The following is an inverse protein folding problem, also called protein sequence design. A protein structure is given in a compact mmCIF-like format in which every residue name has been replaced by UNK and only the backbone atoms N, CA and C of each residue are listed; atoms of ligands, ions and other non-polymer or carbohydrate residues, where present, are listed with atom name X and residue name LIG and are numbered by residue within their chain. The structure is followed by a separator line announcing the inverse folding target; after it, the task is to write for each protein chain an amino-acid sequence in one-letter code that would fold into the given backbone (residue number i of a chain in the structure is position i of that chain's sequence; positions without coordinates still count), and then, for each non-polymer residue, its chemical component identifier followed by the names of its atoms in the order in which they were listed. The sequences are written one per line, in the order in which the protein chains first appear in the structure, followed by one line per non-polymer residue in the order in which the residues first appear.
data_IF_000799177276
#
_entry.id   IF_000799177276
#
_cell.length_a   1.000
_cell.length_b   1.000
_cell.length_c   1.000
_cell.angle_alpha   90.00
_cell.angle_beta   90.00
_cell.angle_gamma   90.00
#
_symmetry.space_group_name_H-M   'P 1'
#
loop_
_entity.id
_entity.type
_entity.pdbx_description
1 polymer ?
#
# COMPACT_ATOMS: atom_id res chain seq x y z
N UNK A 1 -25.15 -15.84 -14.57
CA UNK A 1 -25.39 -16.23 -13.64
C UNK A 1 -25.12 -17.75 -13.29
N UNK A 2 -24.55 -18.33 -12.17
CA UNK A 2 -24.25 -19.70 -11.58
C UNK A 2 -23.84 -19.78 -9.94
N UNK A 3 -24.86 -20.08 -9.60
CA UNK A 3 -24.39 -20.12 -8.62
C UNK A 3 -23.31 -21.15 -7.53
N UNK A 4 -22.12 -20.66 -6.75
CA UNK A 4 -21.16 -21.73 -6.29
C UNK A 4 -22.09 -22.03 -4.98
N UNK A 5 -22.30 -23.46 -4.43
CA UNK A 5 -22.26 -24.13 -3.67
C UNK A 5 -21.44 -24.34 -2.16
N UNK A 6 -22.02 -24.10 -1.09
CA UNK A 6 -20.94 -23.73 0.31
C UNK A 6 -20.64 -25.22 0.62
N UNK A 7 -19.48 -25.22 0.91
CA UNK A 7 -18.57 -26.10 1.99
C UNK A 7 -19.20 -27.32 2.20
N UNK A 8 -17.91 -27.86 2.20
CA UNK A 8 -17.37 -29.11 2.87
C UNK A 8 -15.83 -29.07 3.49
N UNK A 9 -15.86 -29.23 4.28
CA UNK A 9 -14.29 -29.85 5.69
C UNK A 9 -13.31 -29.87 5.69
N UNK A 10 -12.80 -28.75 5.38
CA UNK A 10 -11.17 -28.63 5.55
C UNK A 10 -10.79 -28.70 7.49
N UNK A 11 -11.17 -29.68 7.94
CA UNK A 11 -10.86 -30.04 9.37
C UNK A 11 -9.38 -29.87 9.50
N UNK A 12 -9.21 -28.27 9.88
CA UNK A 12 -7.26 -28.61 10.28
C UNK A 12 -7.43 -27.78 11.73
N UNK A 13 -6.80 -28.80 12.63
CA UNK A 13 -6.54 -28.70 13.86
C UNK A 13 -5.04 -27.90 14.31
N UNK A 14 -5.10 -27.09 14.63
CA UNK A 14 -4.40 -25.52 15.44
C UNK A 14 -3.69 -24.96 14.38
N UNK A 15 -3.58 -23.27 14.86
CA UNK A 15 -3.57 -22.43 14.99
C UNK A 15 -3.22 -21.70 13.03
N UNK A 16 -4.89 -21.42 13.03
CA UNK A 16 -5.06 -20.14 12.27
C UNK A 16 -4.75 -19.88 11.35
N UNK A 17 -6.23 -21.33 10.25
CA UNK A 17 -6.60 -21.68 9.06
C UNK A 17 -7.19 -19.63 8.93
N UNK A 18 -6.52 -19.49 7.79
CA UNK A 18 -7.32 -18.10 6.72
C UNK A 18 -7.78 -19.15 6.09
N UNK A 19 -9.09 -18.89 5.62
CA UNK A 19 -10.28 -18.57 4.74
C UNK A 19 -9.11 -18.49 3.19
N UNK A 20 -8.98 -19.34 1.99
CA UNK A 20 -8.64 -18.57 0.66
C UNK A 20 -8.87 -17.06 0.57
N UNK A 21 -10.11 -17.07 0.59
CA UNK A 21 -10.43 -15.30 0.73
C UNK A 21 -9.59 -14.51 1.70
N UNK A 22 -9.16 -14.85 2.69
CA UNK A 22 -8.61 -14.37 3.51
C UNK A 22 -6.88 -14.02 3.13
N UNK A 23 -6.47 -15.41 2.61
CA UNK A 23 -5.63 -15.20 2.10
C UNK A 23 -5.12 -14.39 0.62
N UNK A 24 -6.46 -14.22 -0.29
CA UNK A 24 -6.48 -13.28 -1.28
C UNK A 24 -6.58 -11.84 -1.46
N UNK A 25 -7.17 -11.51 0.14
CA UNK A 25 -7.00 -10.18 0.43
C UNK A 25 -5.36 -9.85 1.23
N UNK A 26 -5.29 -11.01 1.56
CA UNK A 26 -3.66 -10.70 2.43
C UNK A 26 -2.53 -10.20 1.21
N UNK A 27 -2.93 -11.04 0.04
CA UNK A 27 -1.99 -10.68 -1.47
C UNK A 27 -2.31 -9.48 -2.01
N UNK A 28 -3.57 -8.97 -2.00
CA UNK A 28 -4.06 -7.53 -2.39
C UNK A 28 -3.53 -6.14 -1.71
N UNK A 29 -3.32 -6.98 -0.41
CA UNK A 29 -2.41 -5.63 0.55
C UNK A 29 -1.05 -5.76 0.63
N UNK A 30 -0.54 -6.90 -0.13
CA UNK A 30 1.10 -7.08 -0.22
C UNK A 30 1.44 -6.07 -1.88
N UNK A 31 0.55 -6.50 -2.61
CA UNK A 31 0.67 -6.01 -3.76
C UNK A 31 0.78 -4.30 -3.68
N UNK A 32 -0.48 -3.77 -2.72
CA UNK A 32 -0.56 -2.52 -2.40
C UNK A 32 0.71 -1.81 -1.72
N UNK A 33 1.80 -2.72 -0.82
CA UNK A 33 2.95 -2.45 -0.64
C UNK A 33 4.13 -2.04 -1.33
N UNK A 34 4.62 -2.97 -2.64
CA UNK A 34 4.75 -2.85 -3.83
C UNK A 34 4.56 -1.76 -4.84
N UNK A 35 3.19 -1.44 -4.90
CA UNK A 35 2.95 -0.19 -5.76
C UNK A 35 3.45 0.92 -4.81
N UNK A 36 3.39 0.71 -3.55
CA UNK A 36 3.65 2.09 -2.86
C UNK A 36 4.98 2.44 -2.67
N UNK A 37 5.71 1.23 -2.60
CA UNK A 37 7.46 1.25 -2.72
C UNK A 37 7.39 1.79 -4.89
N UNK A 38 6.99 1.28 -5.52
CA UNK A 38 7.21 1.77 -7.10
C UNK A 38 7.21 2.93 -7.14
N UNK A 39 6.28 3.88 -6.56
CA UNK A 39 5.95 5.00 -6.34
C UNK A 39 6.83 6.22 -5.73
N UNK A 40 7.55 5.78 -4.43
CA UNK A 40 8.51 6.44 -3.43
C UNK A 40 9.59 6.25 -4.60
N UNK A 41 10.26 5.32 -5.32
CA UNK A 41 11.22 5.18 -6.15
C UNK A 41 11.31 6.04 -7.28
N UNK A 42 9.90 5.80 -8.56
CA UNK A 42 9.71 6.66 -9.67
C UNK A 42 9.05 8.01 -9.31
N UNK A 43 8.23 8.11 -8.76
CA UNK A 43 7.33 9.43 -8.16
C UNK A 43 8.52 10.75 -8.07
N UNK A 44 9.02 10.08 -6.54
CA UNK A 44 9.88 11.07 -6.03
C UNK A 44 11.07 11.28 -5.82
N UNK A 45 11.22 10.63 -7.38
CA UNK A 45 12.73 10.55 -7.84
C UNK A 45 13.89 10.07 -6.83
N UNK A 46 13.82 8.97 -6.21
CA UNK A 46 14.65 8.31 -5.22
C UNK A 46 15.64 7.48 -5.79
N UNK A 47 15.78 7.59 -6.98
CA UNK A 47 16.58 6.71 -8.07
C UNK A 47 17.92 7.49 -8.06
N UNK A 48 17.87 8.80 -7.77
CA UNK A 48 19.24 9.32 -7.77
C UNK A 48 19.12 9.98 -6.03
N UNK A 49 19.76 10.09 -5.21
CA UNK A 49 19.92 10.66 -4.86
C UNK A 49 21.32 12.02 -4.89
N UNK A 50 21.02 13.47 -3.91
CA UNK A 50 21.66 14.17 -4.22
C UNK A 50 22.69 14.37 -2.99
N UNK A 51 22.57 13.55 -2.00
CA UNK A 51 23.46 13.74 -0.57
C UNK A 51 24.63 12.56 -0.75
N UNK A 52 25.90 13.16 -0.48
CA UNK A 52 27.03 12.41 -1.00
C UNK A 52 27.56 11.60 0.41
N UNK A 53 26.90 11.82 1.53
CA UNK A 53 27.49 11.41 3.14
C UNK A 53 26.51 10.41 3.33
N UNK A 54 26.78 9.23 3.95
CA UNK A 54 25.90 8.28 4.49
C UNK A 54 24.58 9.19 5.79
N UNK A 55 25.16 9.77 6.42
CA UNK A 55 24.30 10.15 7.56
C UNK A 55 23.20 11.08 6.43
N UNK A 56 23.51 12.22 5.47
CA UNK A 56 22.69 12.56 5.06
C UNK A 56 21.55 12.08 4.10
N UNK A 57 22.09 11.05 3.61
CA UNK A 57 21.16 9.95 2.29
C UNK A 57 20.00 9.03 3.35
N UNK A 58 20.47 9.05 4.69
CA UNK A 58 19.30 8.37 5.51
C UNK A 58 18.63 9.63 6.27
N UNK A 59 18.85 10.52 6.04
CA UNK A 59 17.67 11.68 6.36
C UNK A 59 16.67 11.87 5.55
N UNK A 60 18.02 12.04 3.94
CA UNK A 60 17.08 12.05 2.64
C UNK A 60 15.64 10.89 2.41
N UNK A 61 16.77 9.69 2.60
CA UNK A 61 15.19 8.47 2.59
C UNK A 61 14.32 8.76 2.98
N UNK A 62 14.58 9.32 4.72
CA UNK A 62 13.02 9.44 5.62
C UNK A 62 12.35 10.33 5.11
N UNK A 63 12.69 11.48 4.69
CA UNK A 63 12.17 12.94 3.65
C UNK A 63 11.12 12.33 2.99
N UNK A 64 11.71 11.54 2.19
CA UNK A 64 10.88 11.08 1.20
C UNK A 64 9.65 10.04 1.76
N UNK A 65 9.73 9.37 2.35
CA UNK A 65 8.86 8.38 3.62
C UNK A 65 8.18 9.11 4.17
N UNK A 66 8.17 10.23 4.43
CA UNK A 66 7.69 11.26 5.50
C UNK A 66 6.52 11.92 4.71
N UNK A 67 7.34 12.24 3.33
CA UNK A 67 6.60 13.41 1.82
C UNK A 67 5.25 12.54 1.79
N UNK A 68 5.87 11.11 1.43
CA UNK A 68 4.99 10.03 1.01
C UNK A 68 3.75 9.54 2.03
N UNK A 69 4.05 9.66 3.16
CA UNK A 69 2.68 9.35 4.42
C UNK A 69 1.64 10.76 4.25
N UNK A 70 2.83 11.91 4.01
CA UNK A 70 1.93 13.07 4.47
C UNK A 70 1.04 13.51 3.00
N UNK A 71 1.30 13.17 1.44
CA UNK A 71 0.54 13.31 0.60
C UNK A 71 -0.55 11.95 0.92
N UNK A 72 -0.24 10.98 1.42
CA UNK A 72 -1.91 9.90 1.40
C UNK A 72 -2.23 10.31 2.75
N UNK A 73 -1.59 11.02 3.49
CA UNK A 73 -2.89 11.53 4.65
C UNK A 73 -3.74 12.32 4.03
N UNK A 74 -3.19 13.73 3.46
CA UNK A 74 -3.99 14.49 2.44
C UNK A 74 -5.20 13.83 2.11
N UNK A 75 -4.74 12.85 0.88
CA UNK A 75 -5.73 12.59 0.14
C UNK A 75 -6.72 10.99 0.72
N UNK A 76 -6.34 10.92 1.98
CA UNK A 76 -6.99 10.05 2.21
C UNK A 76 -8.46 11.07 3.26
N UNK A 77 -7.88 12.58 3.63
CA UNK A 77 -8.36 13.33 4.51
C UNK A 77 -9.61 13.91 3.34
N UNK A 78 -9.16 13.79 1.95
CA UNK A 78 -9.73 14.78 0.52
C UNK A 78 -10.90 13.40 0.47
N UNK A 79 -10.48 12.27 0.56
CA UNK A 79 -11.19 11.29 0.18
C UNK A 79 -12.71 10.97 1.12
N UNK A 80 -11.97 11.24 2.66
CA UNK A 80 -13.10 10.72 3.59
C UNK A 80 -14.26 12.34 3.68
N UNK A 81 -13.95 13.40 2.93
CA UNK A 81 -14.76 14.79 2.62
C UNK A 81 -15.67 14.46 1.73
N UNK A 82 -15.32 13.37 0.65
CA UNK A 82 -15.81 12.92 -0.76
C UNK A 82 -16.68 11.63 -0.87
N UNK A 83 -16.67 11.03 0.31
CA UNK A 83 -17.12 9.06 0.45
C UNK A 83 -16.43 8.42 -0.20
N UNK A 84 -15.49 9.17 -0.66
CA UNK A 84 -14.47 8.04 -1.56
C UNK A 84 -13.66 7.18 -1.20
N UNK A 85 -13.24 5.96 -1.79
CA UNK A 85 -12.16 5.12 -0.82
C UNK A 85 -10.69 6.14 -1.11
N UNK A 86 -9.76 6.07 0.02
CA UNK A 86 -8.97 6.91 -0.21
C UNK A 86 -7.89 6.31 -1.36
N UNK A 87 -7.86 4.90 -1.16
CA UNK A 87 -7.17 3.98 -2.83
C UNK A 87 -7.46 4.25 -4.03
N UNK A 88 -8.73 4.71 -4.11
CA UNK A 88 -8.80 4.87 -5.25
C UNK A 88 -8.51 6.15 -6.37
N UNK A 89 -8.15 7.02 -4.90
CA UNK A 89 -7.07 8.46 -5.75
C UNK A 89 -5.84 7.94 -5.83
N UNK A 90 -5.58 8.75 -7.10
CA UNK A 90 -4.10 8.38 -7.79
C UNK A 90 -3.38 9.41 -7.42
N UNK A 91 -1.90 8.50 -6.12
CA UNK A 91 -0.92 9.43 -6.25
C UNK A 91 -0.25 10.45 -7.26
N UNK A 92 0.10 10.18 -8.28
CA UNK A 92 0.12 10.91 -9.64
C UNK A 92 -0.56 12.51 -10.01
N UNK A 93 -2.15 11.92 -9.19
CA UNK A 93 -3.00 13.39 -9.55
C UNK A 93 -2.94 14.62 -8.31
N UNK A 94 -1.60 14.23 -7.41
CA UNK A 94 -1.72 14.96 -6.60
C UNK A 94 -0.25 15.88 -6.14
N UNK A 95 0.88 14.80 -6.90
CA UNK A 95 2.01 15.17 -7.61
C UNK A 95 2.46 15.98 -8.61
#
# INVERSE_FOLDING_TARGET
MREYPKQTSCRCRNRGSKSCDDLADLYRARWNAELDFRYLKRTMQMEILRCKTPELVRKEIWTHILTYNLIRTILAQAASKHDIEPRTISFKGAV
#
